data_IF_494786385816
#
_entry.id   IF_494786385816
#
_cell.length_a   1.000
_cell.length_b   1.000
_cell.length_c   1.000
_cell.angle_alpha   90.00
_cell.angle_beta   90.00
_cell.angle_gamma   90.00
#
_symmetry.space_group_name_H-M   'P 1'
#
loop_
_entity.id
_entity.type
_entity.pdbx_description
1 polymer ?
#
# COMPACT_ATOMS: atom_id res chain seq x y z
N UNK A 1 27.75 18.30 23.99
CA UNK A 1 26.33 18.02 24.55
C UNK A 1 25.42 18.90 24.59
N UNK A 2 24.76 19.05 23.14
CA UNK A 2 23.55 20.26 23.21
C UNK A 2 22.27 19.38 22.69
N UNK A 3 21.29 19.47 23.88
CA UNK A 3 20.02 18.92 24.27
C UNK A 3 19.29 19.22 23.25
N UNK A 4 18.75 18.30 21.98
CA UNK A 4 17.71 18.72 20.68
C UNK A 4 16.38 18.74 21.70
N UNK A 5 16.07 20.16 21.91
CA UNK A 5 14.28 20.03 22.20
C UNK A 5 13.42 19.98 21.37
N UNK A 6 12.82 18.98 21.01
CA UNK A 6 11.92 18.54 19.79
C UNK A 6 10.22 19.24 20.26
N UNK A 7 10.66 20.30 19.02
CA UNK A 7 8.93 21.50 19.84
C UNK A 7 8.14 20.16 18.66
N UNK A 8 7.29 19.87 19.51
CA UNK A 8 5.73 18.68 19.23
C UNK A 8 4.89 20.24 18.70
N UNK A 9 5.47 20.40 16.61
CA UNK A 9 4.76 21.09 16.09
C UNK A 9 3.57 20.13 15.92
N UNK A 10 2.16 21.04 17.08
CA UNK A 10 0.59 20.58 16.46
C UNK A 10 0.35 20.06 15.34
N UNK A 11 -0.06 19.31 14.67
CA UNK A 11 -0.44 19.17 13.25
C UNK A 11 -1.57 19.71 13.03
N UNK A 12 -2.05 20.74 11.88
CA UNK A 12 -3.21 21.40 11.98
C UNK A 12 -3.87 20.62 11.14
N UNK A 13 -4.99 19.82 11.38
CA UNK A 13 -6.08 18.83 10.47
C UNK A 13 -6.52 20.16 9.74
N UNK A 14 -6.77 19.88 8.23
CA UNK A 14 -7.69 20.32 7.51
C UNK A 14 -8.68 19.74 6.65
N UNK A 15 -9.65 19.19 6.82
CA UNK A 15 -10.53 18.27 6.40
C UNK A 15 -10.28 18.37 4.71
N UNK A 16 -10.18 17.15 4.53
CA UNK A 16 -10.50 16.82 2.79
C UNK A 16 -11.48 17.24 1.97
N UNK A 17 -11.89 18.04 1.32
CA UNK A 17 -12.75 17.80 0.23
C UNK A 17 -13.08 16.59 0.31
N UNK A 18 -14.24 15.79 0.32
CA UNK A 18 -14.92 14.14 0.32
C UNK A 18 -14.71 13.72 -1.26
N UNK A 19 -13.85 12.56 -1.30
CA UNK A 19 -13.22 12.14 -2.81
C UNK A 19 -14.05 10.52 -2.31
N UNK A 20 -14.10 10.50 -1.21
CA UNK A 20 -15.18 8.96 -0.35
C UNK A 20 -16.17 8.49 -1.16
N UNK A 21 -16.63 9.15 -1.94
CA UNK A 21 -18.13 8.80 -2.29
C UNK A 21 -18.19 7.32 -3.38
N UNK A 22 -16.79 6.81 -3.55
CA UNK A 22 -16.80 5.68 -4.53
C UNK A 22 -16.80 4.44 -3.56
N UNK A 23 -16.13 4.29 -2.56
CA UNK A 23 -16.12 3.27 -1.49
C UNK A 23 -17.46 2.75 -0.69
N UNK A 24 -17.86 3.47 -0.19
CA UNK A 24 -19.53 3.54 -0.30
C UNK A 24 -20.43 2.79 -0.87
N UNK A 25 -20.71 2.97 -2.51
CA UNK A 25 -21.49 2.50 -3.77
C UNK A 25 -20.42 1.35 -3.59
N UNK A 26 -19.75 0.60 -3.90
CA UNK A 26 -19.16 -0.23 -4.37
C UNK A 26 -19.36 -1.62 -3.40
N UNK A 27 -19.70 -1.19 -2.03
CA UNK A 27 -19.66 -2.29 -0.68
C UNK A 27 -21.41 -2.15 -0.86
N UNK A 28 -22.22 -2.74 -1.45
CA UNK A 28 -23.54 -3.00 -1.51
C UNK A 28 -24.16 -2.67 -0.05
N UNK A 29 -25.46 -2.13 -0.47
CA UNK A 29 -26.01 -1.28 1.33
C UNK A 29 -26.47 -2.38 2.18
N UNK A 30 -26.01 -3.50 2.22
CA UNK A 30 -26.39 -4.21 3.65
C UNK A 30 -25.58 -4.59 4.59
N UNK A 31 -25.28 -3.33 5.56
CA UNK A 31 -24.48 -3.59 6.86
C UNK A 31 -24.66 -4.52 7.66
N UNK A 32 -23.84 -5.11 8.26
CA UNK A 32 -24.21 -6.51 9.20
C UNK A 32 -24.43 -5.34 10.19
N UNK A 33 -25.54 -5.54 10.94
CA UNK A 33 -26.19 -5.24 11.85
C UNK A 33 -25.95 -3.61 11.74
N UNK A 34 -27.06 -2.62 12.65
CA UNK A 34 -26.47 -1.86 13.55
C UNK A 34 -25.51 -1.49 13.98
N UNK A 35 -24.06 -0.58 13.01
CA UNK A 35 -22.85 -0.20 13.27
C UNK A 35 -23.11 0.75 14.22
N UNK A 36 -22.72 0.85 15.49
CA UNK A 36 -22.85 1.85 16.28
C UNK A 36 -22.01 2.50 15.85
N UNK A 37 -22.15 4.48 16.97
CA UNK A 37 -20.97 5.35 16.27
C UNK A 37 -19.44 4.99 16.17
N UNK A 38 -19.43 4.73 14.98
CA UNK A 38 -17.64 4.68 14.89
C UNK A 38 -16.98 5.51 15.48
N UNK A 39 -15.63 5.14 15.28
CA UNK A 39 -14.39 6.45 15.30
C UNK A 39 -14.42 7.62 14.86
N UNK A 40 -14.25 9.12 15.53
CA UNK A 40 -14.49 10.09 14.43
C UNK A 40 -13.05 9.68 13.47
N UNK A 41 -13.16 10.75 13.08
CA UNK A 41 -11.66 10.75 12.07
C UNK A 41 -10.72 11.35 12.42
N UNK A 42 -10.52 11.82 13.69
CA UNK A 42 -9.46 12.83 14.36
C UNK A 42 -9.11 11.31 14.95
N UNK A 43 -9.70 10.66 15.27
CA UNK A 43 -9.05 9.28 15.89
C UNK A 43 -8.45 8.24 14.86
N UNK A 44 -9.02 7.96 13.89
CA UNK A 44 -8.42 7.16 12.86
C UNK A 44 -7.36 8.26 12.41
N UNK A 45 -6.88 8.89 12.14
CA UNK A 45 -5.95 10.10 11.97
C UNK A 45 -4.93 9.77 12.87
N UNK A 46 -5.05 9.96 14.17
CA UNK A 46 -4.43 9.43 15.32
C UNK A 46 -3.41 8.47 15.69
N UNK A 47 -4.23 7.99 15.48
CA UNK A 47 -3.80 6.44 14.82
C UNK A 47 -2.48 5.98 13.86
N UNK A 48 -1.37 5.56 15.25
CA UNK A 48 0.29 5.71 14.34
C UNK A 48 -0.15 4.49 13.51
N UNK A 49 0.56 4.55 12.08
CA UNK A 49 0.36 3.48 11.28
C UNK A 49 1.60 3.61 9.93
N UNK A 50 2.17 2.19 9.63
CA UNK A 50 2.97 2.74 8.24
C UNK A 50 2.17 2.24 7.05
N UNK A 51 2.12 2.97 6.34
CA UNK A 51 1.77 2.56 4.96
C UNK A 51 2.57 1.68 3.55
N UNK A 52 2.53 0.32 3.52
CA UNK A 52 3.54 -0.67 2.88
C UNK A 52 3.60 -1.02 1.66
N UNK A 53 1.73 -0.73 0.96
CA UNK A 53 1.88 -0.91 -0.35
C UNK A 53 1.11 0.17 -1.13
N UNK A 54 1.88 0.82 -1.76
CA UNK A 54 1.22 2.25 -2.38
C UNK A 54 2.29 2.22 -3.51
N UNK A 55 1.99 2.89 -4.35
CA UNK A 55 2.35 2.73 -6.25
C UNK A 55 2.78 4.18 -5.87
N UNK A 56 3.82 4.48 -6.57
CA UNK A 56 4.50 6.11 -6.66
C UNK A 56 3.31 6.59 -8.12
N UNK A 57 3.17 6.04 -9.45
CA UNK A 57 2.32 6.85 -10.22
C UNK A 57 0.94 7.27 -9.51
N UNK A 58 0.05 5.54 -9.27
CA UNK A 58 -1.17 5.31 -8.40
C UNK A 58 -1.60 6.53 -7.68
N UNK A 59 -0.22 7.04 -6.82
CA UNK A 59 -0.33 8.23 -5.46
C UNK A 59 -0.85 9.36 -6.27
N UNK A 60 -0.86 9.52 -7.25
CA UNK A 60 -0.71 11.19 -8.10
C UNK A 60 -2.02 11.84 -8.03
N UNK A 61 -2.10 12.95 -7.60
CA UNK A 61 -3.37 13.60 -7.18
C UNK A 61 -4.15 13.75 -8.54
N UNK A 62 -5.31 13.65 -8.72
CA UNK A 62 -6.07 13.96 -10.08
C UNK A 62 -5.96 15.33 -10.05
N UNK A 63 -5.62 16.37 -9.29
CA UNK A 63 -5.73 17.76 -10.24
C UNK A 63 -3.94 17.65 -10.38
N UNK A 64 -3.21 17.30 -9.92
CA UNK A 64 -1.67 17.12 -10.92
C UNK A 64 -1.95 16.36 -11.80
N UNK A 65 -2.54 15.40 -12.43
CA UNK A 65 -3.00 14.98 -13.50
C UNK A 65 -3.34 15.59 -14.86
N UNK A 66 -4.83 15.91 -14.18
CA UNK A 66 -5.37 17.09 -15.29
C UNK A 66 -4.64 18.20 -15.75
N UNK A 67 -3.76 19.08 -14.74
CA UNK A 67 -2.70 20.04 -14.83
C UNK A 67 -1.48 19.23 -16.12
N UNK A 68 -0.98 18.21 -15.94
CA UNK A 68 -0.05 17.59 -17.01
C UNK A 68 -1.02 17.73 -17.91
N UNK A 69 -1.87 16.92 -17.93
CA UNK A 69 -3.20 16.51 -19.19
C UNK A 69 -3.05 17.53 -20.25
N UNK A 70 -3.41 19.06 -19.45
CA UNK A 70 -3.41 20.59 -19.89
C UNK A 70 -1.86 20.97 -20.88
N UNK A 71 -0.63 20.86 -19.96
CA UNK A 71 0.46 21.09 -20.02
C UNK A 71 0.78 19.95 -21.08
N UNK A 72 0.22 19.07 -21.96
CA UNK A 72 0.65 18.18 -22.98
C UNK A 72 -0.45 17.96 -23.34
N UNK A 73 -1.32 18.90 -23.73
CA UNK A 73 -2.19 18.61 -24.71
C UNK A 73 -2.91 17.19 -24.90
N UNK A 74 -3.33 16.74 -23.91
CA UNK A 74 -3.86 15.36 -23.77
C UNK A 74 -5.24 15.67 -22.85
N UNK A 75 -6.39 14.89 -23.57
CA UNK A 75 -7.52 15.03 -22.44
C UNK A 75 -7.14 14.18 -21.42
N UNK A 76 -7.83 14.67 -20.65
CA UNK A 76 -8.03 13.60 -18.98
C UNK A 76 -8.42 12.72 -19.04
N UNK A 77 -8.20 11.56 -18.90
CA UNK A 77 -8.38 10.42 -18.54
C UNK A 77 -9.29 10.06 -17.63
N UNK A 78 -10.45 9.39 -18.19
CA UNK A 78 -12.22 9.43 -16.94
C UNK A 78 -11.38 8.51 -15.85
N UNK A 79 -11.08 8.57 -14.76
CA UNK A 79 -10.58 8.03 -13.57
C UNK A 79 -11.36 6.78 -13.09
N UNK A 80 -13.15 6.74 -13.90
CA UNK A 80 -14.15 5.53 -13.36
C UNK A 80 -13.80 4.29 -13.79
N UNK A 81 -13.02 3.25 -13.17
CA UNK A 81 -13.14 1.90 -13.43
C UNK A 81 -14.08 1.13 -14.00
N UNK A 82 -15.35 1.40 -13.84
CA UNK A 82 -16.48 0.77 -13.98
C UNK A 82 -16.11 -0.74 -14.11
N UNK A 83 -16.90 -1.60 -15.11
CA UNK A 83 -16.77 -2.87 -15.39
C UNK A 83 -15.75 -3.03 -16.12
N UNK A 84 -14.78 -2.13 -16.30
CA UNK A 84 -13.28 -2.67 -16.89
C UNK A 84 -12.47 -3.83 -16.87
N UNK A 85 -12.71 -3.59 -15.63
CA UNK A 85 -11.40 -4.65 -14.33
C UNK A 85 -10.14 -4.10 -15.16
N UNK A 86 -8.80 -5.16 -14.63
CA UNK A 86 -7.89 -4.94 -14.70
C UNK A 86 -7.42 -4.44 -15.89
N UNK A 87 -7.72 -4.64 -17.22
CA UNK A 87 -7.24 -3.67 -18.73
C UNK A 87 -7.67 -2.77 -19.02
N UNK A 88 -8.36 -1.62 -17.78
CA UNK A 88 -9.41 -0.89 -17.81
C UNK A 88 -7.88 0.14 -16.57
N UNK A 89 -7.83 -0.54 -15.56
CA UNK A 89 -6.79 -0.33 -14.84
C UNK A 89 -5.79 0.02 -14.91
N UNK A 90 -5.24 -0.65 -16.02
CA UNK A 90 -3.40 -1.12 -16.22
C UNK A 90 -3.61 0.04 -17.79
N UNK A 91 -4.69 0.34 -18.33
CA UNK A 91 -4.58 1.52 -19.50
C UNK A 91 -4.56 3.05 -18.38
N UNK A 92 -5.19 3.45 -17.36
CA UNK A 92 -4.96 4.46 -16.82
C UNK A 92 -4.00 5.08 -16.06
N UNK A 93 -3.32 3.95 -15.53
CA UNK A 93 -1.97 3.54 -14.54
C UNK A 93 -1.00 3.66 -15.87
N UNK A 94 -1.22 3.53 -16.94
CA UNK A 94 0.22 4.20 -17.80
C UNK A 94 -0.31 4.96 -18.68
N UNK A 95 -1.78 6.27 -19.06
CA UNK A 95 -1.51 7.03 -19.25
C UNK A 95 -1.11 8.11 -18.07
N UNK A 96 -1.06 7.95 -16.71
CA UNK A 96 -1.44 8.43 -15.80
C UNK A 96 0.85 8.50 -15.74
N UNK A 97 1.31 7.44 -15.72
CA UNK A 97 2.78 7.25 -15.96
C UNK A 97 3.57 7.95 -16.76
N UNK A 98 2.95 8.02 -17.90
CA UNK A 98 3.14 8.88 -19.13
C UNK A 98 3.11 10.36 -19.07
N UNK A 99 2.24 10.83 -18.05
CA UNK A 99 2.47 11.76 -17.38
C UNK A 99 3.62 12.84 -16.55
N UNK A 100 4.34 11.92 -16.09
CA UNK A 100 5.55 12.16 -15.64
C UNK A 100 6.69 12.39 -16.69
N UNK A 101 6.96 13.09 -17.10
CA UNK A 101 8.03 13.95 -18.30
C UNK A 101 9.47 14.64 -17.87
N UNK A 102 9.77 14.91 -16.68
CA UNK A 102 10.75 15.33 -16.13
C UNK A 102 10.95 14.97 -14.60
N UNK A 103 12.62 15.06 -14.79
CA UNK A 103 12.94 15.14 -12.97
C UNK A 103 11.89 16.02 -11.99
N UNK A 104 11.99 17.13 -11.91
CA UNK A 104 10.51 18.07 -11.74
C UNK A 104 9.41 17.27 -11.27
N UNK A 105 8.51 16.84 -11.96
CA UNK A 105 7.77 16.06 -12.38
C UNK A 105 7.70 14.82 -11.52
N UNK A 106 8.50 14.03 -11.02
CA UNK A 106 9.12 12.90 -10.20
C UNK A 106 9.21 13.66 -8.56
N UNK A 107 9.61 15.12 -8.76
CA UNK A 107 9.93 15.60 -7.34
C UNK A 107 8.91 15.84 -6.83
N UNK A 108 7.87 16.60 -7.63
CA UNK A 108 6.79 16.97 -7.38
C UNK A 108 5.65 15.87 -7.00
N UNK A 109 5.56 14.83 -7.97
CA UNK A 109 4.66 13.74 -7.73
C UNK A 109 5.13 13.37 -5.79
N UNK A 110 6.28 12.85 -5.78
CA UNK A 110 6.78 12.22 -4.39
C UNK A 110 6.64 13.30 -3.50
N UNK A 111 6.98 14.55 -3.75
CA UNK A 111 6.13 15.83 -2.18
C UNK A 111 4.70 15.83 -2.11
N UNK A 112 3.80 15.77 -3.02
CA UNK A 112 2.50 15.23 -3.06
C UNK A 112 2.25 14.28 -2.45
N UNK A 113 2.72 12.91 -2.88
CA UNK A 113 2.34 11.90 -2.00
C UNK A 113 2.78 11.92 -0.64
N UNK A 114 3.80 12.14 -0.30
CA UNK A 114 4.34 12.50 1.23
C UNK A 114 3.68 13.37 2.02
N UNK A 115 3.38 14.55 1.60
CA UNK A 115 2.40 14.98 2.19
C UNK A 115 0.85 14.59 2.58
N UNK A 116 0.45 13.95 1.78
CA UNK A 116 -0.72 13.28 1.49
C UNK A 116 -0.62 11.81 2.63
N UNK A 117 0.30 11.37 2.96
CA UNK A 117 0.35 10.07 4.04
C UNK A 117 0.82 11.18 5.55
N UNK A 118 1.08 12.45 5.34
CA UNK A 118 1.59 12.61 6.51
C UNK A 118 -0.08 13.34 7.04
N UNK A 119 -0.97 13.56 5.83
CA UNK A 119 -2.72 13.61 6.51
C UNK A 119 -3.31 12.51 6.77
N UNK A 120 -2.86 11.67 5.98
CA UNK A 120 -3.36 9.96 6.59
C UNK A 120 -3.07 9.57 7.59
N UNK A 121 -2.24 10.37 8.58
CA UNK A 121 -1.77 9.86 9.80
C UNK A 121 -0.66 8.75 9.62
N UNK A 122 0.07 8.38 8.31
CA UNK A 122 1.41 7.37 8.31
C UNK A 122 2.48 8.20 9.09
N UNK A 123 3.34 7.34 9.67
CA UNK A 123 4.61 7.86 10.07
C UNK A 123 5.91 6.86 9.49
N UNK A 124 5.38 5.98 8.48
CA UNK A 124 6.00 5.50 7.20
C UNK A 124 5.56 5.05 6.71
N UNK A 125 5.93 5.34 5.44
CA UNK A 125 5.67 4.85 3.74
C UNK A 125 6.90 4.22 3.15
N UNK A 126 6.76 2.83 2.35
CA UNK A 126 6.95 2.51 1.46
C UNK A 126 6.38 2.81 0.15
N UNK A 127 7.24 2.95 -0.57
CA UNK A 127 6.78 3.41 -1.99
C UNK A 127 7.22 2.69 -3.13
N UNK A 128 6.39 1.96 -3.57
CA UNK A 128 6.55 1.01 -4.83
C UNK A 128 7.05 1.80 -6.24
N UNK A 129 8.19 1.61 -6.84
CA UNK A 129 8.24 2.19 -7.98
C UNK A 129 8.75 1.46 -8.85
N UNK A 130 9.04 1.54 -10.41
CA UNK A 130 9.40 0.90 -11.25
C UNK A 130 10.45 2.20 -11.97
N UNK A 131 12.01 2.04 -11.84
CA UNK A 131 12.63 3.31 -12.31
C UNK A 131 12.69 3.20 -13.72
N UNK A 132 13.17 1.99 -14.08
CA UNK A 132 12.87 1.59 -15.73
C UNK A 132 11.37 2.08 -16.31
N UNK A 133 10.91 2.30 -15.54
CA UNK A 133 9.47 3.04 -16.49
C UNK A 133 10.06 4.90 -16.89
N UNK A 134 10.68 4.86 -17.02
CA UNK A 134 11.30 6.57 -16.86
C UNK A 134 12.54 6.21 -18.16
N UNK A 135 12.86 5.27 -17.53
CA UNK A 135 14.17 5.13 -18.88
C UNK A 135 14.15 5.91 -20.38
N UNK A 136 14.28 6.74 -20.88
CA UNK A 136 14.68 7.66 -22.17
C UNK A 136 13.67 9.37 -21.79
N UNK A 137 13.30 9.16 -21.00
CA UNK A 137 12.00 10.56 -20.87
C UNK A 137 12.78 11.42 -19.48
N UNK A 138 13.90 10.52 -18.55
CA UNK A 138 13.99 11.33 -17.52
C UNK A 138 15.81 11.76 -17.12
N UNK A 139 16.18 9.77 -17.63
CA UNK A 139 17.50 9.45 -17.25
C UNK A 139 17.57 7.95 -17.43
N UNK A 140 18.59 7.42 -17.10
CA UNK A 140 18.94 5.63 -16.52
C UNK A 140 18.33 5.49 -15.31
N UNK A 141 17.69 3.71 -15.26
CA UNK A 141 16.94 3.68 -14.28
C UNK A 141 17.55 4.11 -13.10
N UNK A 142 19.45 4.05 -12.97
CA UNK A 142 19.92 4.51 -11.84
C UNK A 142 19.92 5.42 -11.09
N UNK A 143 19.73 6.86 -12.46
CA UNK A 143 19.62 8.20 -11.90
C UNK A 143 18.04 8.27 -11.63
N UNK A 144 16.99 7.77 -12.19
CA UNK A 144 15.58 7.94 -11.69
C UNK A 144 15.90 7.49 -10.04
N UNK A 145 16.20 5.91 -10.28
CA UNK A 145 16.48 5.91 -8.68
C UNK A 145 16.78 6.59 -7.82
N UNK A 146 17.91 6.98 -7.88
CA UNK A 146 18.45 8.38 -7.10
C UNK A 146 18.03 9.63 -6.77
N UNK A 147 16.86 10.26 -7.87
CA UNK A 147 16.14 11.15 -7.72
C UNK A 147 15.24 10.70 -6.92
N UNK A 148 14.18 9.78 -7.03
CA UNK A 148 13.44 9.40 -5.86
C UNK A 148 13.77 9.24 -4.67
N UNK A 149 14.87 8.74 -4.34
CA UNK A 149 15.46 8.57 -3.09
C UNK A 149 15.65 10.38 -2.33
N UNK A 150 16.56 10.94 -2.76
CA UNK A 150 16.80 12.53 -2.67
C UNK A 150 15.02 13.02 -2.45
N UNK A 151 14.00 12.51 -3.32
CA UNK A 151 13.19 13.72 -3.15
C UNK A 151 12.28 12.72 -1.92
N UNK A 152 12.22 11.61 -1.98
CA UNK A 152 11.82 11.23 -0.48
C UNK A 152 12.06 11.83 0.61
N UNK A 153 13.61 11.62 1.04
CA UNK A 153 13.93 11.79 2.19
C UNK A 153 13.55 13.55 2.53
N UNK A 154 13.87 14.40 1.35
CA UNK A 154 13.67 15.61 1.35
C UNK A 154 12.45 16.13 1.92
N UNK A 155 11.07 15.39 1.24
CA UNK A 155 10.31 15.71 1.12
C UNK A 155 9.18 14.91 2.46
N UNK A 156 9.98 13.64 3.38
CA UNK A 156 9.75 13.23 4.41
C UNK A 156 10.24 13.92 5.56
N UNK A 157 11.32 14.63 5.62
CA UNK A 157 12.08 16.20 6.06
C UNK A 157 10.84 16.97 6.52
N UNK A 158 10.49 17.68 5.59
CA UNK A 158 9.14 18.17 5.31
C UNK A 158 7.97 17.94 6.16
N UNK A 159 7.57 16.66 5.98
CA UNK A 159 6.02 16.35 6.25
C UNK A 159 6.49 15.18 7.44
N UNK A 160 7.32 15.26 8.03
CA UNK A 160 7.57 14.63 9.23
C UNK A 160 7.36 13.13 8.98
N UNK A 161 7.40 12.53 7.86
CA UNK A 161 6.94 11.08 7.24
C UNK A 161 8.17 10.32 6.97
N UNK A 162 8.57 9.07 7.72
CA UNK A 162 10.00 8.40 7.04
C UNK A 162 9.42 7.56 5.49
N UNK A 163 10.40 7.75 4.72
CA UNK A 163 10.34 7.11 3.59
C UNK A 163 11.44 5.63 3.11
N UNK A 164 10.79 4.92 2.57
CA UNK A 164 11.64 3.63 1.99
C UNK A 164 10.99 3.51 1.24
N UNK A 165 11.55 3.27 -0.30
CA UNK A 165 11.87 2.49 -1.66
C UNK A 165 11.67 1.39 -1.43
N UNK A 166 10.38 0.22 -2.03
CA UNK A 166 10.34 -0.94 -3.02
C UNK A 166 10.70 -0.58 -5.06
N UNK A 167 11.67 -1.20 -4.72
CA UNK A 167 12.18 -1.22 -6.34
C UNK A 167 11.13 -2.30 -6.89
N UNK A 168 10.46 -2.12 -7.85
CA UNK A 168 9.50 -3.52 -8.22
C UNK A 168 9.57 -3.73 -9.68
N UNK A 169 9.79 -4.96 -9.74
CA UNK A 169 10.28 -5.99 -11.32
C UNK A 169 8.66 -5.77 -11.72
N UNK A 170 8.43 -5.35 -13.11
CA UNK A 170 6.95 -5.55 -13.77
C UNK A 170 6.84 -7.12 -14.09
N UNK A 171 5.95 -8.11 -14.26
CA UNK A 171 5.84 -9.30 -14.07
C UNK A 171 5.52 -9.55 -15.52
N UNK A 172 5.41 -8.48 -16.55
CA UNK A 172 4.52 -8.77 -18.01
C UNK A 172 5.82 -8.27 -18.81
N UNK A 173 7.06 -7.76 -18.16
CA UNK A 173 8.50 -7.57 -18.47
C UNK A 173 9.25 -9.24 -18.67
N UNK A 174 10.40 -9.01 -19.62
CA UNK A 174 10.89 -10.25 -19.06
C UNK A 174 11.58 -10.25 -18.06
N UNK A 175 12.00 -11.50 -17.53
CA UNK A 175 12.52 -11.22 -16.40
C UNK A 175 14.18 -10.86 -16.42
N UNK A 176 14.79 -10.98 -17.43
CA UNK A 176 15.79 -10.77 -17.28
C UNK A 176 16.09 -8.78 -17.08
N UNK A 177 15.29 -7.91 -17.11
CA UNK A 177 14.82 -7.17 -16.63
C UNK A 177 14.91 -6.79 -15.14
N UNK A 178 13.86 -7.67 -14.64
CA UNK A 178 13.89 -8.15 -13.07
C UNK A 178 15.53 -8.46 -12.30
N UNK A 179 16.21 -9.06 -12.88
CA UNK A 179 17.31 -9.27 -12.37
C UNK A 179 18.49 -7.99 -12.72
N UNK A 180 18.08 -7.09 -13.50
CA UNK A 180 18.79 -6.08 -13.78
C UNK A 180 18.23 -4.87 -12.46
N UNK A 181 17.18 -4.96 -12.60
CA UNK A 181 16.40 -4.11 -11.46
C UNK A 181 16.76 -4.44 -10.17
N UNK A 182 16.86 -5.83 -9.66
CA UNK A 182 17.46 -6.32 -8.43
C UNK A 182 18.83 -6.25 -8.01
N UNK A 183 19.74 -6.21 -8.88
CA UNK A 183 21.30 -5.60 -8.87
C UNK A 183 21.40 -4.29 -8.99
N UNK A 184 20.49 -3.08 -9.65
CA UNK A 184 20.22 -1.65 -8.82
C UNK A 184 19.73 -1.43 -7.72
N UNK A 185 18.68 -2.31 -7.17
CA UNK A 185 17.57 -2.31 -6.01
C UNK A 185 19.11 -2.73 -4.69
N UNK A 186 19.67 -3.84 -5.13
CA UNK A 186 20.86 -4.09 -4.17
C UNK A 186 21.94 -3.38 -3.86
N UNK A 187 21.99 -2.38 -5.13
CA UNK A 187 23.61 -1.48 -5.11
C UNK A 187 22.91 -0.27 -3.75
N UNK A 188 21.62 -0.19 -3.80
CA UNK A 188 20.91 0.75 -3.03
C UNK A 188 20.10 0.30 -1.37
N UNK A 189 20.91 -0.52 -1.62
CA UNK A 189 20.06 -1.15 0.01
C UNK A 189 20.54 -1.00 1.38
N UNK A 190 19.88 -0.23 2.09
CA UNK A 190 20.54 0.17 3.21
C UNK A 190 20.43 2.10 3.20
N UNK A 191 20.64 2.39 1.84
CA UNK A 191 20.33 4.03 1.22
C UNK A 191 18.99 4.42 0.93
N UNK A 192 18.29 4.07 1.38
CA UNK A 192 16.64 4.25 0.94
C UNK A 192 16.09 3.60 0.28
N UNK A 193 16.84 2.33 -0.61
CA UNK A 193 15.80 1.11 -0.66
C UNK A 193 15.60 -0.06 0.63
N UNK A 194 14.38 -0.36 0.51
CA UNK A 194 14.45 -1.30 1.87
C UNK A 194 13.12 -2.49 0.92
N UNK A 195 13.34 -2.69 -0.19
CA UNK A 195 12.54 -3.61 -0.22
C UNK A 195 12.81 -4.32 -1.60
N UNK A 196 12.68 -5.64 -2.89
CA UNK A 196 12.06 -5.52 -3.95
C UNK A 196 11.01 -6.40 -4.02
N UNK A 197 10.11 -6.04 -4.91
CA UNK A 197 8.66 -6.29 -5.42
C UNK A 197 8.48 -6.44 -6.91
N UNK A 198 7.27 -7.65 -7.00
CA UNK A 198 7.09 -7.87 -8.08
C UNK A 198 5.57 -7.31 -8.13
N UNK A 199 5.23 -6.65 -9.76
CA UNK A 199 3.78 -5.95 -9.53
C UNK A 199 3.09 -6.20 -11.25
N UNK A 200 2.52 -5.53 -11.08
CA UNK A 200 1.17 -5.81 -12.80
C UNK A 200 0.85 -7.62 -13.02
N UNK A 201 0.15 -7.53 -14.40
CA UNK A 201 -0.37 -8.63 -14.35
C UNK A 201 -0.13 -10.24 -13.78
N UNK A 202 -0.60 -10.35 -12.38
CA UNK A 202 -0.08 -11.67 -12.09
C UNK A 202 -0.18 -12.95 -12.99
N UNK A 203 -1.09 -12.75 -14.04
CA UNK A 203 -0.55 -14.16 -15.03
C UNK A 203 -0.02 -13.72 -16.36
N UNK A 204 0.66 -12.87 -16.04
CA UNK A 204 1.32 -12.63 -17.28
C UNK A 204 2.60 -13.55 -17.31
N UNK A 205 2.92 -13.88 -16.35
CA UNK A 205 4.70 -15.18 -16.37
C UNK A 205 4.05 -15.71 -15.01
N UNK A 206 4.97 -17.08 -14.85
CA UNK A 206 5.11 -17.90 -13.26
C UNK A 206 6.03 -17.36 -12.59
N UNK A 207 5.44 -17.38 -11.17
CA UNK A 207 6.51 -17.20 -10.60
C UNK A 207 7.50 -17.33 -10.60
N UNK A 208 8.30 -18.97 -10.75
CA UNK A 208 9.49 -18.85 -11.00
C UNK A 208 10.49 -18.61 -11.83
N UNK A 209 9.98 -17.88 -12.50
CA UNK A 209 10.42 -16.94 -13.74
C UNK A 209 11.60 -15.79 -12.90
N UNK A 210 11.21 -14.97 -11.17
CA UNK A 210 11.72 -13.92 -10.87
C UNK A 210 12.09 -14.72 -9.50
N UNK A 211 12.85 -16.13 -9.18
CA UNK A 211 13.59 -16.32 -8.36
C UNK A 211 14.75 -16.47 -8.37
N UNK A 212 15.45 -15.87 -9.66
CA UNK A 212 17.00 -15.16 -9.95
C UNK A 212 16.83 -13.77 -8.99
N UNK A 213 16.16 -13.22 -9.53
CA UNK A 213 16.42 -11.40 -9.01
C UNK A 213 15.59 -11.45 -7.76
N UNK A 214 14.81 -12.23 -7.02
CA UNK A 214 14.73 -11.88 -5.66
C UNK A 214 15.92 -13.09 -4.86
N UNK A 215 16.33 -13.99 -5.21
CA UNK A 215 17.47 -14.62 -4.47
C UNK A 215 18.63 -13.21 -4.42
N UNK A 216 18.70 -12.43 -5.55
CA UNK A 216 20.03 -11.23 -5.38
C UNK A 216 19.50 -10.43 -4.00
N UNK A 217 18.34 -9.74 -4.45
CA UNK A 217 17.70 -8.77 -4.11
C UNK A 217 17.46 -8.91 -2.48
N UNK A 218 17.82 -10.57 -1.61
CA UNK A 218 17.65 -10.87 -0.31
C UNK A 218 18.95 -11.19 0.01
N UNK A 219 20.00 -11.76 -0.57
CA UNK A 219 21.00 -11.77 -0.14
C UNK A 219 21.75 -9.82 -0.57
N UNK A 220 21.43 -9.00 -0.33
CA UNK A 220 21.46 -7.67 -0.36
C UNK A 220 21.18 -6.87 0.95
N UNK A 221 20.16 -7.90 1.62
CA UNK A 221 18.97 -7.09 2.48
C UNK A 221 17.60 -7.02 2.77
N UNK A 222 17.49 -6.99 1.45
CA UNK A 222 15.97 -6.12 0.79
C UNK A 222 14.96 -7.23 1.14
N UNK A 223 13.73 -6.61 1.58
CA UNK A 223 12.71 -7.47 1.85
C UNK A 223 11.93 -7.56 0.31
N UNK A 224 11.73 -9.20 0.50
CA UNK A 224 10.93 -9.61 -0.77
C UNK A 224 9.68 -8.88 -0.51
N UNK A 225 8.59 -8.49 -1.41
CA UNK A 225 7.18 -7.97 -1.04
C UNK A 225 6.65 -8.12 -2.85
N UNK A 226 6.60 -8.99 -3.22
CA UNK A 226 5.31 -9.70 -4.50
C UNK A 226 4.30 -9.64 -4.40
N UNK A 227 3.52 -8.94 -5.71
CA UNK A 227 1.79 -8.75 -5.19
C UNK A 227 1.62 -10.60 -5.49
N UNK A 228 0.47 -11.30 -5.07
CA UNK A 228 -0.08 -12.66 -5.30
C UNK A 228 -1.47 -12.54 -4.65
N UNK A 229 -2.16 -13.35 -5.17
CA UNK A 229 -3.27 -13.91 -4.49
C UNK A 229 -4.02 -12.62 -4.71
N UNK A 230 -4.37 -11.92 -6.16
CA UNK A 230 -4.86 -10.85 -6.40
C UNK A 230 -5.57 -11.55 -7.48
N UNK A 231 -5.09 -11.47 -8.89
CA UNK A 231 -5.43 -11.94 -10.05
C UNK A 231 -5.31 -13.52 -10.00
N UNK A 232 -4.71 -14.28 -9.55
CA UNK A 232 -4.43 -15.55 -9.26
C UNK A 232 -4.72 -15.91 -8.15
N UNK A 233 -5.19 -17.79 -8.16
CA UNK A 233 -5.53 -18.26 -6.71
C UNK A 233 -4.44 -18.45 -5.62
N UNK A 234 -5.00 -19.43 -4.84
CA UNK A 234 -3.72 -19.34 -3.23
C UNK A 234 -2.67 -19.96 -3.62
N UNK A 235 -2.47 -20.89 -4.82
CA UNK A 235 -1.37 -21.47 -5.29
C UNK A 235 -0.10 -20.30 -5.64
N UNK A 236 -0.48 -19.39 -6.63
CA UNK A 236 0.37 -17.99 -6.51
C UNK A 236 0.53 -17.49 -5.26
N UNK A 237 0.52 -17.35 -4.53
CA UNK A 237 0.59 -17.05 -2.76
C UNK A 237 1.96 -18.10 -1.99
N UNK A 238 1.23 -19.05 -1.95
CA UNK A 238 2.29 -20.49 -1.58
C UNK A 238 3.34 -20.26 -2.43
N UNK A 239 3.66 -20.09 -4.26
CA UNK A 239 4.56 -19.84 -4.63
C UNK A 239 5.32 -18.57 -4.29
N UNK A 240 4.96 -17.45 -4.26
CA UNK A 240 5.75 -16.21 -3.98
C UNK A 240 6.33 -16.37 -2.23
N UNK A 241 5.69 -17.44 -1.57
CA UNK A 241 6.37 -18.14 -0.15
C UNK A 241 7.72 -18.61 -0.11
N UNK A 242 7.10 -20.09 -0.78
CA UNK A 242 8.01 -20.84 -1.32
C UNK A 242 9.53 -20.47 -2.33
N UNK A 243 9.21 -19.93 -3.16
CA UNK A 243 10.27 -19.52 -4.33
C UNK A 243 10.97 -18.05 -4.07
N UNK A 244 9.93 -17.34 -3.58
CA UNK A 244 10.72 -15.91 -3.50
C UNK A 244 11.13 -15.33 -2.34
N UNK A 245 10.50 -16.55 -1.42
CA UNK A 245 11.05 -16.44 -0.02
C UNK A 245 10.16 -14.63 0.66
N UNK A 246 8.98 -14.32 0.06
CA UNK A 246 7.92 -13.64 0.35
C UNK A 246 8.10 -13.40 2.33
N UNK A 247 8.18 -12.44 3.08
CA UNK A 247 7.70 -12.05 4.38
C UNK A 247 6.73 -11.34 4.11
N UNK A 248 6.36 -10.39 3.55
CA UNK A 248 5.26 -9.55 2.94
C UNK A 248 4.91 -9.99 1.70
N UNK A 249 3.06 -9.63 1.30
CA UNK A 249 2.93 -10.12 -0.07
C UNK A 249 1.79 -8.85 0.23
N UNK A 250 1.91 -8.48 -1.58
CA UNK A 250 0.47 -7.25 -1.66
C UNK A 250 -0.49 -8.22 -1.92
N UNK A 251 -1.71 -7.68 -1.37
CA UNK A 251 -3.10 -8.18 -1.76
C UNK A 251 -3.06 -9.77 -0.67
N UNK A 252 -2.61 -10.59 -1.69
CA UNK A 252 -2.89 -12.08 -0.86
C UNK A 252 -4.00 -12.63 -0.21
N UNK A 253 -5.47 -12.06 -0.93
CA UNK A 253 -6.51 -12.52 0.01
C UNK A 253 -7.09 -13.55 -0.61
N UNK A 254 -6.76 -13.72 -1.61
CA UNK A 254 -7.13 -15.12 -2.63
C UNK A 254 -6.46 -16.82 -1.58
N UNK A 255 -5.71 -16.40 -0.76
CA UNK A 255 -5.16 -17.32 -0.07
C UNK A 255 -6.37 -18.46 1.28
N UNK A 256 -7.22 -17.33 1.22
CA UNK A 256 -8.84 -18.17 1.81
C UNK A 256 -9.24 -19.35 0.39
N UNK A 257 -8.56 -19.37 -0.51
CA UNK A 257 -9.21 -20.41 -1.22
C UNK A 257 -8.45 -21.91 -1.05
N UNK A 258 -7.39 -22.29 -0.18
CA UNK A 258 -7.01 -23.09 -0.15
C UNK A 258 -6.05 -23.20 1.84
N UNK A 259 -6.65 -24.08 2.64
CA UNK A 259 -6.91 -23.72 3.87
C UNK A 259 -4.77 -24.11 4.41
N UNK A 260 -4.35 -24.68 3.46
CA UNK A 260 -2.93 -24.95 3.58
C UNK A 260 -2.12 -24.26 3.09
N UNK A 261 -2.23 -23.07 2.27
CA UNK A 261 -2.00 -21.78 2.38
C UNK A 261 -1.92 -20.66 2.92
N UNK A 262 -3.69 -20.65 4.03
CA UNK A 262 -3.71 -19.99 5.11
C UNK A 262 -2.44 -20.14 6.09
N UNK A 263 -2.32 -21.44 6.39
CA UNK A 263 -1.38 -21.70 7.17
C UNK A 263 0.14 -22.21 7.00
N UNK A 264 0.11 -21.98 5.89
CA UNK A 264 1.71 -21.37 5.21
C UNK A 264 2.03 -20.29 5.74
N UNK A 265 1.00 -19.44 5.44
CA UNK A 265 1.27 -17.83 5.53
C UNK A 265 1.49 -17.70 7.36
N UNK A 266 0.54 -18.61 8.29
CA UNK A 266 0.61 -17.78 9.23
C UNK A 266 2.08 -18.80 9.97
N UNK A 267 2.28 -20.13 9.71
CA UNK A 267 3.68 -20.51 10.16
C UNK A 267 5.08 -19.74 9.69
N UNK A 268 4.84 -19.26 8.56
CA UNK A 268 5.68 -18.03 7.98
C UNK A 268 6.10 -17.15 8.48
N UNK A 269 4.62 -16.74 9.22
CA UNK A 269 4.65 -15.05 9.80
C UNK A 269 4.65 -14.13 8.92
N UNK A 270 4.09 -14.72 8.01
CA UNK A 270 4.08 -13.29 6.39
C UNK A 270 2.80 -12.74 6.48
N UNK A 271 3.08 -11.30 6.44
CA UNK A 271 2.07 -10.24 6.54
C UNK A 271 1.68 -10.16 5.12
N UNK A 272 0.41 -9.79 5.16
CA UNK A 272 -0.73 -9.54 3.35
C UNK A 272 -0.88 -7.72 4.04
N UNK A 273 -0.69 -7.46 2.86
CA UNK A 273 -0.94 -5.84 2.80
C UNK A 273 -2.28 -5.68 1.75
N UNK A 274 -2.88 -6.37 2.38
CA UNK A 274 -4.55 -5.92 2.05
C UNK A 274 -4.76 -4.71 1.62
N UNK A 275 -5.56 -4.32 0.59
CA UNK A 275 -6.01 -2.98 0.24
C UNK A 275 -7.47 -3.37 -0.52
N UNK A 276 -9.03 -3.03 0.42
CA UNK A 276 -9.87 -3.63 0.17
C UNK A 276 -10.43 -2.94 -1.14
N UNK A 277 -10.15 -1.68 -1.05
CA UNK A 277 -10.67 -0.57 -2.27
C UNK A 277 -10.57 -1.33 -3.37
N UNK A 278 -9.38 -1.54 -3.55
CA UNK A 278 -8.53 -2.03 -4.72
C UNK A 278 -9.43 -3.56 -5.14
N UNK A 279 -9.44 -4.16 -4.36
CA UNK A 279 -9.64 -5.76 -4.58
C UNK A 279 -10.98 -5.75 -5.20
N UNK A 280 -12.16 -4.69 -4.55
CA UNK A 280 -13.35 -4.69 -5.02
C UNK A 280 -13.33 -4.35 -6.82
N UNK A 281 -12.88 -2.90 -6.61
CA UNK A 281 -12.86 -2.45 -7.51
C UNK A 281 -12.40 -3.59 -8.55
N UNK A 282 -11.34 -4.13 -8.50
CA UNK A 282 -10.65 -4.76 -9.78
C UNK A 282 -10.96 -6.27 -10.13
N UNK A 283 -12.25 -6.16 -8.64
CA UNK A 283 -13.52 -7.72 -9.05
C UNK A 283 -12.80 -8.97 -8.30
N UNK A 284 -11.94 -9.10 -7.80
CA UNK A 284 -10.76 -9.91 -7.09
C UNK A 284 -11.65 -11.10 -6.08
N UNK A 285 -12.83 -10.14 -5.48
CA UNK A 285 -13.95 -10.92 -4.67
C UNK A 285 -15.27 -10.02 -5.29
N UNK A 286 -16.07 -10.70 -5.67
CA UNK A 286 -17.46 -10.51 -5.79
C UNK A 286 -18.32 -9.27 -5.28
N UNK A 287 -19.05 -8.95 -5.60
CA UNK A 287 -20.52 -8.41 -4.35
C UNK A 287 -21.38 -9.12 -3.77
N UNK A 288 -21.21 -10.54 -4.25
CA UNK A 288 -22.02 -11.90 -3.67
C UNK A 288 -21.00 -12.19 -2.23
N UNK A 289 -19.73 -11.76 -2.20
CA UNK A 289 -18.85 -12.50 -1.19
C UNK A 289 -19.42 -12.47 0.08
N UNK A 290 -20.17 -11.38 0.51
CA UNK A 290 -21.23 -11.45 1.91
C UNK A 290 -22.46 -12.28 1.65
N UNK A 291 -23.02 -13.10 0.48
CA UNK A 291 -24.00 -13.32 0.44
C UNK A 291 -23.18 -15.03 0.56
N UNK A 292 -22.63 -15.11 0.10
CA UNK A 292 -21.80 -16.43 0.16
C UNK A 292 -21.22 -16.57 1.56
N UNK A 293 -20.72 -15.66 2.18
CA UNK A 293 -20.02 -15.30 3.79
C UNK A 293 -20.65 -14.62 4.50
N UNK A 294 -21.93 -14.98 5.58
CA UNK A 294 -23.02 -14.43 5.93
C UNK A 294 -21.61 -13.62 7.34
N UNK A 295 -21.88 -12.57 7.65
CA UNK A 295 -21.14 -11.99 8.60
C UNK A 295 -19.52 -11.40 8.34
N UNK A 296 -19.75 -11.41 7.46
CA UNK A 296 -18.20 -10.98 6.94
C UNK A 296 -18.25 -10.46 5.47
N UNK A 297 -18.10 -9.41 5.34
CA UNK A 297 -18.37 -8.29 4.57
C UNK A 297 -17.21 -7.98 3.27
N UNK A 298 -15.95 -8.76 4.08
CA UNK A 298 -14.50 -8.66 3.20
C UNK A 298 -13.58 -9.88 3.56
N UNK A 299 -13.10 -10.54 2.74
CA UNK A 299 -11.99 -11.32 2.66
C UNK A 299 -11.08 -11.55 4.19
N UNK A 300 -10.78 -10.45 4.25
CA UNK A 300 -9.64 -9.66 5.40
C UNK A 300 -10.33 -10.27 6.81
N UNK A 301 -11.34 -10.55 6.97
CA UNK A 301 -12.11 -10.67 8.03
C UNK A 301 -12.18 -11.50 8.31
N UNK A 302 -12.09 -12.57 7.61
CA UNK A 302 -11.76 -14.45 7.18
C UNK A 302 -10.09 -14.51 7.25
N UNK A 303 -9.30 -14.06 7.06
CA UNK A 303 -7.70 -13.50 7.15
C UNK A 303 -7.57 -13.49 8.65
N UNK A 304 -7.94 -12.54 9.15
CA UNK A 304 -7.53 -12.00 10.72
C UNK A 304 -7.85 -13.10 10.98
N UNK A 305 -9.22 -13.58 11.49
CA UNK A 305 -10.03 -14.97 12.50
C UNK A 305 -9.16 -16.07 12.12
N UNK A 306 -8.41 -15.83 11.03
CA UNK A 306 -7.52 -17.17 10.91
C UNK A 306 -6.17 -17.25 11.38
N UNK A 307 -6.19 -15.94 12.01
CA UNK A 307 -4.70 -15.67 12.56
C UNK A 307 -3.24 -15.39 11.78
N UNK A 308 -3.52 -15.31 10.33
CA UNK A 308 -2.87 -14.21 8.99
C UNK A 308 -2.81 -12.81 9.68
N UNK A 309 -1.39 -12.44 9.34
CA UNK A 309 -1.10 -11.03 9.76
C UNK A 309 -1.62 -10.09 8.49
N UNK A 310 -2.47 -9.13 8.70
CA UNK A 310 -2.86 -8.26 7.97
C UNK A 310 -2.67 -6.86 8.13
N UNK A 311 -2.62 -6.13 6.98
CA UNK A 311 -2.25 -4.76 7.53
C UNK A 311 -3.01 -3.85 6.20
N UNK A 312 -3.76 -2.92 6.66
CA UNK A 312 -4.16 -1.99 5.68
C UNK A 312 -3.55 -1.00 4.40
N UNK A 313 -4.19 -1.07 3.24
CA UNK A 313 -2.86 -0.13 2.50
C UNK A 313 -4.13 -0.17 1.62
N UNK A 314 -3.60 1.27 0.33
CA UNK A 314 -4.79 1.94 -0.11
C UNK A 314 -4.22 2.01 -2.15
N UNK A 315 -3.08 1.04 -2.30
CA UNK A 315 -2.78 0.72 -3.65
C UNK A 315 -2.29 1.62 -4.52
N UNK A 316 -3.21 2.35 -5.26
CA UNK A 316 -3.32 3.31 -6.00
C UNK A 316 -4.05 4.45 -5.90
N UNK A 317 -4.35 5.42 -4.84
CA UNK A 317 -5.68 6.44 -4.54
C UNK A 317 -5.84 7.07 -5.58
N UNK A 318 -5.31 7.33 -7.04
CA UNK A 318 -5.89 7.96 -7.78
C UNK A 318 -6.63 7.27 -8.86
N UNK A 319 -7.00 5.80 -8.86
CA UNK A 319 -7.25 5.08 -9.26
C UNK A 319 -8.43 4.50 -8.83
N UNK A 320 -8.58 4.09 -7.38
CA UNK A 320 -9.50 3.69 -6.33
C UNK A 320 -10.07 4.53 -5.67
N UNK A 321 -9.82 5.56 -6.02
CA UNK A 321 -10.43 6.64 -4.82
C UNK A 321 -10.26 6.46 -3.76
N UNK A 322 -9.35 6.06 -2.96
CA UNK A 322 -9.28 5.68 -1.58
C UNK A 322 -7.88 6.31 -0.93
N UNK A 323 -7.58 6.11 0.00
CA UNK A 323 -6.31 6.71 0.51
C UNK A 323 -6.51 5.61 1.82
N UNK A 324 -5.28 5.73 2.39
CA UNK A 324 -4.96 5.04 3.64
C UNK A 324 -5.63 5.51 4.66
N UNK A 325 -5.95 7.00 4.91
CA UNK A 325 -7.34 7.40 5.87
C UNK A 325 -8.80 6.41 5.59
N UNK A 326 -8.78 6.59 4.20
CA UNK A 326 -9.71 5.83 3.52
C UNK A 326 -10.57 4.19 4.13
N UNK A 327 -9.23 3.51 3.69
CA UNK A 327 -9.19 2.25 4.08
C UNK A 327 -9.18 1.83 5.69
N UNK A 328 -8.65 2.49 6.56
CA UNK A 328 -8.94 2.52 7.81
C UNK A 328 -10.31 2.88 8.34
N UNK A 329 -10.96 4.19 7.57
CA UNK A 329 -12.46 4.34 7.67
C UNK A 329 -13.46 3.13 7.44
N UNK A 330 -13.38 2.80 6.02
CA UNK A 330 -13.81 1.84 5.63
C UNK A 330 -13.92 0.53 6.64
N UNK A 331 -12.62 0.08 7.43
CA UNK A 331 -12.60 -0.76 8.14
C UNK A 331 -13.41 -0.42 9.53
N UNK A 332 -13.15 0.46 9.85
CA UNK A 332 -14.36 1.06 11.29
C UNK A 332 -15.46 0.91 10.98
N UNK A 333 -16.15 2.02 9.52
CA UNK A 333 -17.71 2.23 9.20
C UNK A 333 -18.22 1.30 8.79
N UNK A 334 -17.51 -0.08 7.68
CA UNK A 334 -18.10 -0.43 6.59
C UNK A 334 -17.89 -1.85 7.65
N UNK A 335 -16.39 -2.57 7.64
CA UNK A 335 -16.46 -3.97 8.40
C UNK A 335 -17.04 -4.12 9.74
N UNK A 336 -16.89 -2.79 10.39
CA UNK A 336 -17.31 -3.03 11.93
C UNK A 336 -16.06 -2.99 12.88
N UNK A 337 -14.99 -2.82 12.44
CA UNK A 337 -14.06 -3.24 12.95
C UNK A 337 -13.59 -2.02 14.26
N UNK A 338 -13.68 -2.44 15.57
CA UNK A 338 -13.35 -1.99 16.60
C UNK A 338 -11.79 -1.21 16.89
N UNK A 339 -11.89 -0.53 17.41
CA UNK A 339 -10.30 -0.10 18.22
C UNK A 339 -8.88 -1.05 18.48
N UNK A 340 -9.56 -1.96 18.72
CA UNK A 340 -8.52 -3.06 19.18
C UNK A 340 -8.13 -3.67 17.63
N UNK A 341 -9.38 -3.87 16.74
CA UNK A 341 -9.02 -4.77 15.02
C UNK A 341 -7.84 -3.26 14.40
N UNK A 342 -8.68 -2.09 14.30
CA UNK A 342 -7.59 -1.37 13.57
C UNK A 342 -6.26 -1.22 14.42
N UNK A 343 -6.25 -1.36 15.95
CA UNK A 343 -5.04 -1.18 16.39
C UNK A 343 -4.02 -2.17 16.01
N UNK A 344 -4.62 -3.68 15.86
CA UNK A 344 -4.06 -4.81 15.27
C UNK A 344 -3.33 -4.62 13.97
N UNK A 345 -4.17 -3.89 13.23
CA UNK A 345 -3.74 -3.74 11.42
C UNK A 345 -2.22 -3.09 11.67
N UNK A 346 -2.75 -1.53 12.55
CA UNK A 346 -1.49 -1.06 12.51
C UNK A 346 -0.27 -1.17 12.85
N UNK A 347 -0.31 -2.16 14.22
CA UNK A 347 1.08 -2.69 14.75
C UNK A 347 1.24 -3.96 13.69
N UNK A 348 0.38 -4.54 12.81
CA UNK A 348 0.86 -5.34 12.13
C UNK A 348 1.81 -5.03 10.87
N UNK A 349 1.23 -3.45 10.55
CA UNK A 349 2.05 -2.27 9.44
C UNK A 349 3.18 -1.77 9.70
N UNK A 350 3.33 -1.77 11.32
CA UNK A 350 4.50 -1.39 12.19
C UNK A 350 5.31 -2.38 11.84
N UNK A 351 5.06 -3.81 12.39
CA UNK A 351 6.32 -4.72 12.53
C UNK A 351 6.47 -5.22 11.37
N UNK A 352 5.58 -5.29 10.21
CA UNK A 352 6.06 -5.65 9.19
C UNK A 352 7.18 -5.01 8.32
N UNK A 353 7.01 -3.48 8.84
CA UNK A 353 7.86 -1.98 8.22
C UNK A 353 9.37 -2.29 7.99
N UNK A 354 10.01 -2.03 7.08
CA UNK A 354 11.41 -1.88 6.74
C UNK A 354 12.08 -0.43 7.54
N UNK A 355 11.33 -0.07 8.65
CA UNK A 355 11.67 0.98 9.16
C UNK A 355 12.80 1.19 10.28
N UNK A 356 13.60 2.33 10.84
CA UNK A 356 14.56 2.02 12.09
C UNK A 356 14.35 1.11 12.81
N UNK A 357 14.79 0.66 13.85
CA UNK A 357 14.38 -0.01 15.02
C UNK A 357 13.99 1.03 16.07
N UNK A 358 14.34 1.87 16.33
CA UNK A 358 13.89 3.37 16.86
C UNK A 358 12.74 4.17 16.94
N UNK A 359 12.34 3.77 15.21
CA UNK A 359 10.78 4.34 14.95
C UNK A 359 10.11 3.29 14.76
N UNK A 360 10.37 2.18 14.88
CA UNK A 360 9.33 1.03 15.18
C UNK A 360 9.04 0.98 16.37
N UNK A 361 9.66 0.59 17.23
CA UNK A 361 9.49 0.90 18.82
C UNK A 361 8.49 1.98 19.39
N UNK A 362 9.23 3.28 18.81
CA UNK A 362 8.48 4.47 19.17
C UNK A 362 7.13 4.42 18.61
N UNK A 363 6.42 3.90 17.30
CA UNK A 363 5.37 3.48 16.72
C UNK A 363 4.37 2.66 17.39
N UNK A 364 5.42 1.75 18.10
CA UNK A 364 4.23 0.48 18.98
C UNK A 364 3.88 1.33 20.23
N UNK A 365 4.49 1.79 21.16
CA UNK A 365 4.68 2.41 21.86
C UNK A 365 3.38 3.70 21.90
N UNK A 366 3.20 4.25 20.91
CA UNK A 366 2.11 5.63 20.67
C UNK A 366 0.74 4.45 20.22
N UNK A 367 0.44 3.13 19.36
CA UNK A 367 -0.39 2.16 19.56
C UNK A 367 -0.70 2.50 20.60
N UNK A 368 -0.16 1.75 21.69
CA UNK A 368 -0.89 1.29 22.71
C UNK A 368 -1.10 2.45 23.36
N UNK A 369 -0.89 3.91 23.77
CA UNK A 369 -1.28 5.18 24.09
C UNK A 369 -2.93 5.29 23.37
N UNK A 370 -2.95 5.00 22.03
CA UNK A 370 -3.85 5.73 21.41
C UNK A 370 -4.86 4.46 22.11
N UNK A 371 -5.01 3.03 22.01
CA UNK A 371 -5.73 1.99 22.72
C UNK A 371 -6.08 2.91 23.65
N UNK A 372 -5.39 2.94 25.08
CA UNK A 372 -5.15 3.50 26.32
C UNK A 372 -6.64 4.71 25.70
N UNK A 373 -6.55 5.36 25.27
CA UNK A 373 -7.79 6.73 25.03
C UNK A 373 -8.78 5.99 24.11
N UNK A 374 -8.78 5.47 23.09
CA UNK A 374 -10.03 4.96 22.23
C UNK A 374 -10.34 3.46 22.54
N UNK A 375 -9.89 2.85 22.78
CA UNK A 375 -10.24 1.77 23.30
C UNK A 375 -11.11 0.94 24.44
N UNK A 376 -11.32 2.23 25.59
CA UNK A 376 -12.08 2.12 26.86
C UNK A 376 -13.61 2.44 26.61
N UNK A 377 -13.55 3.11 25.30
CA UNK A 377 -15.05 3.61 25.14
C UNK A 377 -16.12 2.97 25.03
N UNK A 378 -16.06 1.74 25.25
CA UNK A 378 -17.50 0.56 24.95
C UNK A 378 -18.04 -0.09 26.40
N UNK A 379 -16.94 0.60 27.38
CA UNK A 379 -17.43 -0.64 28.87
C UNK A 379 -18.10 0.02 29.86
N UNK A 380 -19.17 1.45 29.40
CA UNK A 380 -20.12 1.25 30.67
C UNK A 380 -21.35 2.12 29.81
N UNK A 381 -22.45 1.35 29.52
CA UNK A 381 -23.60 1.77 29.34
C UNK A 381 -24.65 0.24 29.99
#
# INVERSE_FOLDING_TARGET
MKRVQGTQQKRRWAPRAAHGVAAHRLIGTNPVGPVGPGLDDAALVALPKAHLHLHLVGSMRPSTLAEWCRRDQRPMPCLNLGAGGWSRFHGLYEAASASVRSEADLRRLVEELVEDQSRDGAWWVEITADPGNYGGRIGSAGQVLEILIDAGAQAGERHGVAVGWVVCANRSRPPEQAVELARLASAHAGRGVVGFGLANDERAAPTVSFVEAFTMARNAGLMPVPHAGELCGASSVAEAVRLLGAKRIGHGVRALEDPAVVELLRTNDVTLEVCPTSNLALGVYDAQWATTHPGCAHPVDRLRAAGVKVCLNADDPLLFGASLFDEYRLANRVLGWEPAELASSAVASIEAACCPDALQQNLLGKVDQWLDVYGASRGSC
#
